data_IF_457646838931
#
_entry.id   IF_457646838931
#
_cell.length_a   1.000
_cell.length_b   1.000
_cell.length_c   1.000
_cell.angle_alpha   90.00
_cell.angle_beta   90.00
_cell.angle_gamma   90.00
#
_symmetry.space_group_name_H-M   'P 1'
#
loop_
_entity.id
_entity.type
_entity.pdbx_description
1 polymer ?
#
# COMPACT_ATOMS: atom_id res chain seq x y z
N UNK A 1 19.79 -34.99 -25.57
CA UNK A 1 19.06 -34.47 -24.53
C UNK A 1 17.84 -33.45 -25.17
N UNK A 2 16.68 -33.23 -25.33
CA UNK A 2 16.28 -32.02 -25.70
C UNK A 2 16.18 -31.15 -24.53
N UNK A 3 16.42 -29.61 -24.83
CA UNK A 3 16.19 -28.80 -23.40
C UNK A 3 15.33 -28.07 -23.58
N UNK A 4 14.05 -28.44 -22.84
CA UNK A 4 12.94 -27.36 -22.53
C UNK A 4 12.73 -26.03 -22.93
N UNK A 5 12.32 -25.70 -23.52
CA UNK A 5 11.69 -24.31 -24.72
C UNK A 5 10.86 -23.11 -23.61
N UNK A 6 10.11 -24.20 -22.39
CA UNK A 6 9.60 -23.15 -21.89
C UNK A 6 10.63 -22.39 -20.62
N UNK A 7 9.93 -20.63 -20.53
CA UNK A 7 10.35 -19.79 -19.94
C UNK A 7 10.59 -20.50 -18.61
N UNK A 8 12.13 -20.52 -18.31
CA UNK A 8 12.17 -20.47 -16.82
C UNK A 8 12.31 -21.90 -16.37
N UNK A 9 12.44 -22.63 -17.56
CA UNK A 9 12.23 -24.49 -17.22
C UNK A 9 14.08 -24.90 -17.64
N UNK A 10 14.82 -24.41 -18.60
CA UNK A 10 15.62 -24.70 -18.83
C UNK A 10 16.31 -25.98 -18.97
N UNK A 11 15.24 -27.00 -18.40
CA UNK A 11 15.85 -28.36 -17.78
C UNK A 11 15.82 -29.57 -19.08
N UNK A 12 16.80 -30.39 -19.60
CA UNK A 12 16.99 -31.36 -19.95
C UNK A 12 16.12 -32.04 -19.74
N UNK A 13 15.71 -33.21 -20.67
CA UNK A 13 14.07 -33.80 -20.44
C UNK A 13 14.39 -35.06 -21.19
N UNK A 14 13.93 -36.60 -20.65
CA UNK A 14 13.54 -37.73 -21.81
C UNK A 14 12.15 -37.54 -21.56
N UNK A 15 11.72 -38.33 -22.95
CA UNK A 15 10.73 -38.71 -22.99
C UNK A 15 9.69 -39.47 -22.05
N UNK A 16 10.61 -40.40 -21.40
CA UNK A 16 10.12 -41.37 -20.97
C UNK A 16 9.82 -41.27 -19.03
N UNK A 17 10.47 -39.18 -19.09
CA UNK A 17 10.50 -38.84 -17.68
C UNK A 17 8.95 -37.75 -17.94
N UNK A 18 8.99 -37.30 -19.15
CA UNK A 18 8.20 -36.01 -19.63
C UNK A 18 6.52 -36.32 -19.27
N UNK A 19 6.29 -36.34 -18.41
CA UNK A 19 4.62 -36.28 -17.16
C UNK A 19 4.26 -34.93 -16.94
N UNK A 20 2.83 -34.89 -17.11
CA UNK A 20 2.44 -33.67 -17.28
C UNK A 20 2.53 -32.28 -15.62
N UNK A 21 3.17 -32.94 -14.93
CA UNK A 21 3.78 -31.95 -14.18
C UNK A 21 5.43 -32.20 -14.19
N UNK A 22 5.73 -32.74 -15.60
CA UNK A 22 7.87 -32.65 -15.26
C UNK A 22 8.53 -30.92 -14.83
N UNK A 23 7.41 -30.16 -15.95
CA UNK A 23 8.04 -28.97 -16.46
C UNK A 23 7.59 -27.83 -15.69
N UNK A 24 8.11 -27.18 -14.58
CA UNK A 24 7.64 -26.28 -14.19
C UNK A 24 8.40 -24.45 -14.89
N UNK A 25 7.31 -24.10 -15.61
CA UNK A 25 7.63 -22.64 -16.25
C UNK A 25 6.72 -21.59 -16.05
N UNK A 26 7.01 -20.25 -16.81
CA UNK A 26 6.24 -19.26 -16.36
C UNK A 26 5.84 -18.86 -18.12
N UNK A 27 4.51 -19.03 -17.80
CA UNK A 27 3.32 -18.88 -19.19
C UNK A 27 3.61 -17.46 -19.96
N UNK A 28 4.02 -16.29 -19.27
CA UNK A 28 4.18 -15.16 -19.55
C UNK A 28 5.61 -14.18 -19.63
N UNK A 29 5.48 -13.32 -20.43
CA UNK A 29 6.85 -12.29 -20.46
C UNK A 29 7.46 -11.88 -19.13
N UNK A 30 8.63 -11.79 -19.34
CA UNK A 30 9.54 -10.81 -18.15
C UNK A 30 8.68 -9.39 -18.02
N UNK A 31 8.41 -8.74 -16.84
CA UNK A 31 7.92 -7.78 -17.11
C UNK A 31 9.16 -6.78 -16.22
N UNK A 32 9.58 -5.43 -16.59
CA UNK A 32 10.34 -4.81 -15.86
C UNK A 32 9.68 -3.14 -15.84
N UNK A 33 9.62 -2.67 -14.43
CA UNK A 33 8.96 -1.41 -14.34
C UNK A 33 9.60 -1.06 -12.80
N UNK A 34 9.58 0.17 -13.03
CA UNK A 34 10.54 0.48 -11.51
C UNK A 34 11.53 0.21 -10.34
N UNK A 35 12.54 -0.47 -11.54
CA UNK A 35 13.53 -0.88 -11.22
C UNK A 35 13.41 -2.28 -10.36
N UNK A 36 11.82 -3.30 -10.46
CA UNK A 36 11.75 -4.32 -9.96
C UNK A 36 11.23 -5.10 -11.47
N UNK A 37 12.21 -6.69 -11.33
CA UNK A 37 12.06 -7.30 -12.00
C UNK A 37 11.16 -8.75 -11.91
N UNK A 38 10.46 -9.08 -12.49
CA UNK A 38 9.30 -10.16 -12.46
C UNK A 38 8.67 -10.43 -13.89
N UNK A 39 8.17 -11.53 -13.49
CA UNK A 39 7.30 -12.21 -14.53
C UNK A 39 5.56 -11.57 -14.36
N UNK A 40 5.53 -11.30 -15.77
CA UNK A 40 3.81 -11.02 -15.54
C UNK A 40 2.74 -12.04 -15.08
N UNK A 41 3.16 -13.12 -15.07
CA UNK A 41 2.47 -14.44 -14.57
C UNK A 41 2.10 -14.66 -12.84
N UNK A 42 3.23 -13.75 -12.37
CA UNK A 42 3.73 -13.62 -10.79
C UNK A 42 3.75 -12.57 -10.37
N UNK A 43 3.07 -12.32 -9.06
CA UNK A 43 2.95 -11.14 -8.19
C UNK A 43 4.45 -10.95 -7.49
N UNK A 44 5.43 -11.61 -7.79
CA UNK A 44 6.86 -11.91 -7.36
C UNK A 44 7.77 -10.77 -7.91
N UNK A 45 8.25 -9.96 -7.13
CA UNK A 45 8.95 -8.63 -7.78
C UNK A 45 10.02 -9.08 -7.10
N UNK A 46 11.23 -8.87 -7.92
CA UNK A 46 13.17 -8.42 -7.34
C UNK A 46 13.63 -7.80 -7.83
N UNK A 47 14.41 -7.00 -7.07
CA UNK A 47 15.44 -5.95 -7.58
C UNK A 47 16.64 -6.68 -8.28
N UNK A 48 17.37 -7.81 -8.07
CA UNK A 48 18.38 -8.11 -8.66
C UNK A 48 17.91 -9.19 -9.88
N UNK A 49 19.16 -9.01 -10.81
CA UNK A 49 18.66 -9.88 -11.88
C UNK A 49 18.63 -11.34 -11.99
N UNK A 50 19.81 -11.98 -11.14
CA UNK A 50 19.82 -13.41 -10.85
C UNK A 50 18.90 -13.47 -9.61
N UNK A 51 18.30 -12.80 -8.82
CA UNK A 51 16.80 -13.42 -8.32
C UNK A 51 16.15 -13.45 -9.10
N UNK A 52 16.04 -12.73 -10.46
CA UNK A 52 14.59 -12.75 -11.16
C UNK A 52 14.66 -14.30 -12.26
N UNK A 53 15.98 -14.51 -12.49
CA UNK A 53 16.51 -15.73 -13.09
C UNK A 53 16.10 -16.84 -12.14
N UNK A 54 16.02 -16.79 -10.42
CA UNK A 54 15.83 -17.96 -9.89
C UNK A 54 14.31 -17.92 -9.26
N UNK A 55 13.17 -17.52 -10.03
CA UNK A 55 11.98 -17.05 -9.64
C UNK A 55 11.44 -18.74 -10.15
N UNK A 56 10.76 -19.39 -9.22
CA UNK A 56 10.42 -21.01 -9.97
C UNK A 56 9.38 -21.04 -10.94
N UNK A 57 8.84 -21.19 -12.09
CA UNK A 57 7.91 -21.33 -13.03
C UNK A 57 6.60 -21.54 -12.09
N UNK A 58 5.20 -20.97 -12.13
CA UNK A 58 4.19 -20.57 -11.60
C UNK A 58 3.33 -21.20 -12.13
N UNK A 59 3.26 -22.20 -13.44
CA UNK A 59 2.01 -23.34 -13.93
C UNK A 59 3.40 -24.29 -14.12
N UNK A 60 2.41 -25.41 -14.65
CA UNK A 60 3.24 -26.98 -14.46
C UNK A 60 2.74 -27.41 -15.96
N UNK A 61 3.62 -28.34 -16.61
CA UNK A 61 3.16 -28.92 -17.75
C UNK A 61 4.43 -30.13 -18.44
N UNK A 62 3.66 -30.47 -19.92
CA UNK A 62 5.08 -31.15 -20.09
C UNK A 62 6.43 -30.05 -20.35
N UNK A 63 7.50 -31.06 -20.85
CA UNK A 63 8.36 -30.24 -21.37
C UNK A 63 8.52 -30.35 -22.78
N UNK A 64 8.90 -29.26 -23.44
CA UNK A 64 8.46 -29.23 -24.92
C UNK A 64 9.44 -29.05 -25.89
N UNK A 65 10.42 -29.44 -26.60
CA UNK A 65 11.41 -29.10 -27.49
C UNK A 65 11.08 -28.02 -28.59
N UNK A 66 9.98 -27.88 -29.15
CA UNK A 66 9.18 -26.80 -29.78
C UNK A 66 9.22 -25.39 -29.71
N UNK A 67 10.32 -25.22 -30.74
CA UNK A 67 10.35 -23.49 -30.88
C UNK A 67 8.75 -22.86 -30.51
N UNK A 68 9.09 -21.64 -29.21
CA UNK A 68 7.91 -20.73 -28.84
C UNK A 68 7.68 -19.99 -30.31
N UNK A 69 6.30 -19.35 -29.95
CA UNK A 69 5.77 -18.75 -31.17
C UNK A 69 5.96 -17.53 -29.92
N UNK A 70 6.83 -16.04 -30.66
CA UNK A 70 7.13 -15.02 -30.29
C UNK A 70 5.64 -13.97 -30.50
N UNK A 71 5.02 -13.93 -29.09
CA UNK A 71 3.94 -13.02 -28.99
C UNK A 71 4.98 -11.60 -29.46
N UNK A 72 4.49 -10.47 -29.53
CA UNK A 72 5.36 -9.46 -29.86
C UNK A 72 5.58 -8.45 -28.36
N UNK A 73 6.76 -8.72 -28.13
CA UNK A 73 7.52 -8.01 -27.28
C UNK A 73 7.21 -5.90 -27.36
N UNK A 74 7.05 -5.68 -26.68
CA UNK A 74 7.07 -4.31 -26.49
C UNK A 74 7.77 -4.11 -25.74
N UNK A 75 9.39 -3.85 -26.52
CA UNK A 75 10.46 -3.10 -26.28
C UNK A 75 10.75 -2.28 -26.88
N UNK A 76 10.65 -0.83 -26.63
CA UNK A 76 11.83 0.33 -26.80
C UNK A 76 13.23 -0.37 -26.72
N UNK A 77 13.34 -0.45 -27.95
CA UNK A 77 14.94 0.21 -28.64
C UNK A 77 16.13 -0.22 -27.69
N UNK A 78 16.83 -0.89 -28.31
CA UNK A 78 18.26 -0.42 -28.15
C UNK A 78 19.33 -1.52 -29.03
N UNK A 79 20.21 -1.09 -30.02
CA UNK A 79 20.56 -1.57 -30.70
C UNK A 79 21.74 -2.45 -30.33
N UNK A 80 22.17 -3.54 -31.14
CA UNK A 80 23.05 -3.84 -31.46
C UNK A 80 24.33 -3.24 -31.31
N UNK A 81 25.72 -3.78 -30.56
CA UNK A 81 27.20 -3.31 -30.53
C UNK A 81 27.68 -4.62 -30.03
N UNK A 82 28.68 -5.14 -30.27
CA UNK A 82 29.58 -6.40 -29.70
C UNK A 82 30.53 -5.83 -28.97
N UNK A 83 31.62 -6.62 -27.93
CA UNK A 83 32.24 -6.39 -27.50
C UNK A 83 33.48 -6.52 -27.89
N UNK A 84 34.73 -6.17 -27.54
CA UNK A 84 36.10 -6.42 -27.03
C UNK A 84 36.59 -5.53 -25.79
N UNK A 85 36.97 -6.71 -24.88
CA UNK A 85 38.43 -6.57 -24.36
C UNK A 85 39.57 -5.51 -24.12
N UNK A 86 39.27 -5.18 -23.29
CA UNK A 86 40.80 -4.51 -22.39
C UNK A 86 42.03 -4.56 -23.15
N UNK A 87 42.92 -3.00 -23.38
CA UNK A 87 44.06 -2.58 -23.19
C UNK A 87 44.70 -1.37 -23.38
N UNK A 88 45.34 -1.03 -22.42
CA UNK A 88 45.80 0.27 -22.35
C UNK A 88 45.25 1.84 -22.05
N UNK A 89 45.38 2.75 -21.05
CA UNK A 89 46.04 3.79 -21.04
C UNK A 89 46.66 4.88 -22.06
N UNK A 90 46.96 5.63 -22.24
CA UNK A 90 46.73 7.30 -21.40
C UNK A 90 46.12 8.11 -22.37
N UNK A 91 45.60 9.47 -21.36
CA UNK A 91 45.25 10.99 -21.91
C UNK A 91 46.23 11.35 -22.69
N UNK A 92 45.66 12.40 -23.42
CA UNK A 92 45.91 13.80 -22.99
C UNK A 92 45.16 14.87 -23.18
N UNK A 93 44.13 15.65 -22.53
CA UNK A 93 44.49 16.86 -22.55
C UNK A 93 44.79 18.00 -24.14
N UNK A 94 43.31 18.95 -24.52
CA UNK A 94 43.31 20.49 -24.80
C UNK A 94 42.16 21.09 -24.08
N UNK A 95 42.13 22.05 -23.55
CA UNK A 95 41.82 23.26 -23.00
C UNK A 95 42.36 24.69 -24.35
N UNK A 96 41.57 25.32 -25.20
CA UNK A 96 41.92 26.72 -25.51
C UNK A 96 40.73 27.40 -24.95
N UNK A 97 41.20 28.52 -24.47
CA UNK A 97 42.09 29.97 -24.56
C UNK A 97 41.16 30.47 -25.85
N UNK A 98 40.37 31.13 -25.33
CA UNK A 98 39.96 32.29 -25.01
C UNK A 98 38.99 32.82 -24.33
N UNK A 99 38.90 33.35 -23.32
CA UNK A 99 37.00 33.57 -22.17
C UNK A 99 36.75 34.46 -22.47
N UNK A 100 35.39 34.31 -22.33
CA UNK A 100 33.96 34.92 -22.48
C UNK A 100 32.91 34.36 -22.50
N UNK A 101 31.84 33.98 -21.42
CA UNK A 101 30.45 33.53 -21.41
C UNK A 101 30.16 33.96 -22.13
N UNK A 102 28.89 33.30 -23.24
CA UNK A 102 27.56 34.34 -23.72
C UNK A 102 26.75 33.04 -23.45
N UNK A 103 25.67 33.46 -23.08
CA UNK A 103 24.05 32.94 -22.98
C UNK A 103 23.33 33.44 -24.68
N UNK A 104 22.60 32.61 -24.68
CA UNK A 104 21.50 33.57 -26.16
C UNK A 104 20.23 32.30 -25.75
N UNK A 105 19.04 32.96 -25.12
CA UNK A 105 17.88 32.20 -25.86
C UNK A 105 17.05 32.41 -27.23
N UNK A 106 16.28 31.41 -27.45
CA UNK A 106 15.30 31.78 -28.98
C UNK A 106 14.31 30.59 -28.60
N UNK A 107 12.89 31.28 -28.74
CA UNK A 107 11.46 30.59 -28.49
C UNK A 107 11.58 29.91 -29.69
N UNK A 108 9.74 29.01 -29.89
CA UNK A 108 9.39 28.01 -30.49
C UNK A 108 8.43 28.58 -31.76
N UNK A 109 8.01 27.98 -33.11
CA UNK A 109 7.55 27.73 -33.72
C UNK A 109 7.66 26.67 -34.45
N UNK A 110 6.72 25.77 -34.69
CA UNK A 110 5.59 25.54 -35.45
C UNK A 110 4.69 24.24 -35.23
N UNK A 111 3.80 24.20 -34.90
CA UNK A 111 2.75 22.86 -34.67
C UNK A 111 1.68 22.93 -36.18
N UNK A 112 1.68 21.83 -37.21
CA UNK A 112 0.57 21.25 -37.64
C UNK A 112 0.03 19.90 -37.49
N UNK A 113 -0.85 19.27 -35.95
CA UNK A 113 -2.18 19.25 -37.15
C UNK A 113 -2.91 17.71 -37.37
N UNK A 114 -3.04 16.82 -36.89
CA UNK A 114 -4.46 15.92 -37.67
C UNK A 114 -5.21 15.49 -36.12
N UNK A 115 -6.45 16.47 -35.73
CA UNK A 115 -7.86 15.81 -36.80
C UNK A 115 -8.26 13.56 -35.84
N UNK A 116 -9.14 13.94 -35.33
CA UNK A 116 -10.21 13.42 -34.77
C UNK A 116 -11.08 12.53 -35.30
N UNK A 117 -10.61 11.03 -34.96
CA UNK A 117 -12.02 10.37 -34.94
C UNK A 117 -12.51 9.90 -33.83
N UNK A 118 -13.95 9.74 -33.19
CA UNK A 118 -14.81 10.11 -32.34
C UNK A 118 -15.36 8.39 -32.08
N UNK A 119 -15.04 8.04 -30.88
CA UNK A 119 -16.55 7.08 -30.42
C UNK A 119 -16.73 7.09 -29.15
N UNK A 120 -18.03 7.85 -28.52
CA UNK A 120 -18.82 7.20 -27.55
C UNK A 120 -18.26 7.43 -26.17
N UNK A 121 -18.63 7.76 -25.12
CA UNK A 121 -18.34 7.77 -23.73
C UNK A 121 -19.95 7.56 -23.04
N UNK A 122 -19.79 6.87 -21.87
CA UNK A 122 -21.06 6.55 -21.94
C UNK A 122 -21.26 7.55 -20.29
N UNK A 123 -22.58 8.52 -19.78
CA UNK A 123 -22.68 9.43 -18.90
C UNK A 123 -22.26 8.41 -17.86
N UNK A 124 -21.65 9.11 -17.00
CA UNK A 124 -22.20 9.02 -15.30
C UNK A 124 -22.73 10.31 -15.07
N UNK A 125 -23.60 10.11 -13.63
CA UNK A 125 -24.27 11.29 -13.29
C UNK A 125 -23.70 12.26 -12.69
N UNK A 126 -24.12 13.55 -12.72
CA UNK A 126 -23.34 14.58 -12.05
C UNK A 126 -23.43 14.80 -10.34
N UNK A 127 -22.46 14.48 -9.88
CA UNK A 127 -22.14 15.02 -8.35
C UNK A 127 -22.54 16.61 -7.74
N UNK A 128 -23.31 16.77 -6.72
CA UNK A 128 -23.71 18.13 -6.80
C UNK A 128 -22.55 18.94 -6.46
N UNK A 129 -23.28 20.51 -6.60
CA UNK A 129 -22.26 21.51 -6.50
C UNK A 129 -21.76 21.46 -4.87
N UNK A 130 -20.50 22.56 -4.49
CA UNK A 130 -19.98 22.32 -3.59
C UNK A 130 -20.95 23.07 -2.95
N UNK A 131 -21.08 22.85 -1.39
CA UNK A 131 -21.94 23.48 0.05
C UNK A 131 -21.10 24.60 0.37
N UNK A 132 -21.53 25.53 0.83
CA UNK A 132 -20.83 26.91 1.23
C UNK A 132 -20.18 26.39 2.07
N UNK A 133 -18.75 26.61 2.34
CA UNK A 133 -17.40 26.51 3.80
C UNK A 133 -18.36 27.57 4.51
N UNK A 134 -19.54 27.14 5.47
CA UNK A 134 -19.57 27.61 6.64
C UNK A 134 -18.36 28.25 7.30
N UNK A 135 -17.79 29.63 7.53
CA UNK A 135 -16.40 30.07 8.55
C UNK A 135 -17.21 29.52 10.50
N UNK A 136 -16.13 28.64 10.44
CA UNK A 136 -16.70 28.76 12.27
C UNK A 136 -15.84 30.23 12.85
N UNK A 137 -16.58 30.66 13.55
CA UNK A 137 -16.21 31.74 14.23
C UNK A 137 -15.79 31.42 15.59
N UNK A 138 -15.55 32.12 16.56
CA UNK A 138 -14.45 32.02 17.77
C UNK A 138 -15.72 32.32 18.64
N UNK A 139 -16.12 31.14 19.73
CA UNK A 139 -16.99 31.51 20.44
C UNK A 139 -16.95 32.48 21.77
N UNK A 140 -16.77 33.79 21.27
CA UNK A 140 -16.65 34.92 22.38
C UNK A 140 -17.15 35.10 23.54
N UNK A 141 -17.64 33.70 24.09
CA UNK A 141 -18.30 33.70 25.61
C UNK A 141 -17.25 32.79 26.56
N UNK A 142 -15.67 32.20 25.87
CA UNK A 142 -14.74 31.85 26.16
C UNK A 142 -12.93 32.02 26.62
N UNK A 143 -13.15 32.56 28.09
CA UNK A 143 -11.91 33.32 28.52
C UNK A 143 -11.01 32.04 27.70
N UNK A 144 -9.65 33.01 26.93
CA UNK A 144 -8.78 32.41 25.99
C UNK A 144 -7.32 33.17 27.25
N UNK A 145 -6.58 32.40 27.67
CA UNK A 145 -5.45 32.03 28.25
C UNK A 145 -4.15 33.00 27.15
N UNK A 146 -3.48 33.83 27.87
CA UNK A 146 -2.75 35.05 27.72
C UNK A 146 -1.19 34.11 26.74
N UNK A 147 -0.75 34.19 25.85
CA UNK A 147 0.25 33.42 25.23
C UNK A 147 -0.30 32.06 23.96
N UNK A 148 -1.56 31.98 23.86
CA UNK A 148 -2.51 31.19 22.95
C UNK A 148 -2.44 31.60 21.63
N UNK A 149 -1.65 30.67 20.50
CA UNK A 149 -2.00 30.89 19.01
C UNK A 149 -3.03 30.71 18.26
N UNK A 150 -3.23 31.60 17.29
CA UNK A 150 -4.22 31.08 16.67
C UNK A 150 -3.73 29.63 15.92
N UNK A 151 -5.27 29.10 15.93
CA UNK A 151 -4.96 27.86 15.47
C UNK A 151 -5.26 27.76 13.81
N UNK A 152 -5.31 28.99 13.16
CA UNK A 152 -5.36 29.03 11.82
C UNK A 152 -4.29 29.27 11.11
N UNK A 153 -4.11 28.11 10.23
CA UNK A 153 -2.51 27.44 9.56
C UNK A 153 -1.99 28.66 9.23
N UNK A 154 -0.90 28.99 9.47
CA UNK A 154 -0.13 30.59 8.55
C UNK A 154 -0.15 31.72 9.37
N UNK A 155 -1.14 31.59 10.42
CA UNK A 155 -1.53 32.67 11.08
C UNK A 155 -0.28 33.33 11.98
N UNK A 156 -0.18 31.77 12.91
CA UNK A 156 1.03 32.24 14.30
C UNK A 156 0.52 33.36 15.11
N UNK A 157 -0.13 34.53 15.05
CA UNK A 157 -0.72 35.15 16.14
C UNK A 157 -0.98 34.73 17.49
N UNK A 158 -0.30 35.54 18.53
CA UNK A 158 -0.47 35.14 20.04
C UNK A 158 -1.46 35.89 20.43
N UNK A 159 -2.00 35.55 21.53
CA UNK A 159 -3.39 36.22 22.02
C UNK A 159 -2.80 36.44 22.67
N UNK A 160 -2.68 38.02 23.46
CA UNK A 160 -2.05 38.75 24.18
C UNK A 160 -3.29 39.51 25.21
N UNK A 161 -4.38 39.97 24.84
CA UNK A 161 -5.66 40.45 25.43
C UNK A 161 -6.87 40.46 25.10
N UNK A 162 -8.02 40.30 25.43
CA UNK A 162 -9.05 40.14 24.93
C UNK A 162 -9.57 41.18 23.65
N UNK A 163 -9.40 42.49 24.77
CA UNK A 163 -9.44 43.82 23.84
C UNK A 163 -8.80 43.69 22.46
N UNK A 164 -7.24 43.49 22.32
CA UNK A 164 -6.48 43.70 21.40
C UNK A 164 -6.77 42.33 20.18
N UNK A 165 -6.82 41.07 21.08
CA UNK A 165 -6.72 39.88 20.01
C UNK A 165 -7.88 39.51 19.96
N UNK A 166 -9.17 39.70 20.26
CA UNK A 166 -10.27 39.58 20.11
C UNK A 166 -11.14 40.46 19.71
N UNK A 167 -10.78 42.17 19.07
CA UNK A 167 -11.57 43.56 18.92
C UNK A 167 -11.73 43.33 17.68
N UNK A 168 -12.56 44.15 17.15
CA UNK A 168 -13.14 44.25 15.56
C UNK A 168 -11.92 44.90 14.63
N UNK A 169 -10.64 44.78 14.98
CA UNK A 169 -9.88 45.58 14.10
C UNK A 169 -8.81 44.73 14.22
N UNK A 170 -8.89 43.54 14.22
CA UNK A 170 -7.76 42.26 14.28
C UNK A 170 -8.07 41.48 12.74
N UNK A 171 -7.10 41.46 12.22
CA UNK A 171 -7.05 40.76 10.82
C UNK A 171 -6.31 39.59 11.29
N UNK A 172 -7.14 38.49 10.49
CA UNK A 172 -6.12 37.11 10.30
C UNK A 172 -5.80 36.46 9.18
N UNK A 173 -4.97 36.55 8.86
CA UNK A 173 -4.14 36.17 7.51
C UNK A 173 -3.79 34.60 7.86
N UNK A 174 -4.36 33.81 6.67
CA UNK A 174 -4.59 32.32 7.26
C UNK A 174 -4.28 31.66 6.06
N UNK A 175 -3.88 30.21 5.74
CA UNK A 175 -4.26 29.31 4.71
C UNK A 175 -5.08 28.49 5.06
N UNK A 176 -6.42 27.96 4.06
CA UNK A 176 -7.06 27.43 4.19
C UNK A 176 -6.79 25.74 3.87
N UNK A 177 -5.95 25.73 2.53
CA UNK A 177 -5.00 24.56 2.72
C UNK A 177 -4.59 23.69 3.54
N UNK A 178 -4.00 22.51 3.36
CA UNK A 178 -3.26 21.86 3.97
C UNK A 178 -1.69 21.94 2.94
N UNK A 179 -1.08 21.48 4.03
CA UNK A 179 0.61 21.75 3.66
C UNK A 179 0.88 20.33 2.41
N UNK A 180 1.54 21.01 1.47
CA UNK A 180 1.51 19.87 0.39
C UNK A 180 3.32 19.64 -0.01
N UNK A 181 3.74 18.76 -0.07
CA UNK A 181 5.09 18.55 -0.44
C UNK A 181 5.22 17.35 -1.49
N UNK A 182 5.65 18.07 -2.39
CA UNK A 182 6.09 17.43 -3.57
C UNK A 182 6.71 17.99 -4.50
N UNK A 183 8.01 16.72 -4.94
CA UNK A 183 9.26 17.59 -5.71
C UNK A 183 10.39 18.28 -5.42
N UNK A 184 10.45 18.22 -3.95
CA UNK A 184 11.34 19.19 -2.68
C UNK A 184 10.74 20.46 -2.61
N UNK A 185 9.52 21.05 -3.83
CA UNK A 185 8.59 21.75 -3.43
C UNK A 185 7.66 21.70 -2.60
N UNK A 186 7.87 22.92 -1.50
CA UNK A 186 6.91 23.50 -0.41
C UNK A 186 5.77 24.35 -0.32
N UNK A 187 4.51 24.03 -0.06
CA UNK A 187 3.69 25.06 -0.22
C UNK A 187 2.20 24.81 0.24
N UNK A 188 1.31 25.10 0.18
CA UNK A 188 -0.08 25.37 0.84
C UNK A 188 -0.81 24.65 -0.54
N UNK A 189 -2.01 24.30 -0.80
CA UNK A 189 -2.67 23.50 -1.50
C UNK A 189 -4.27 24.90 -1.91
N UNK A 190 -3.92 25.63 -1.26
CA UNK A 190 -4.33 26.83 -1.28
C UNK A 190 -4.12 27.88 -1.81
N UNK A 191 -2.75 27.91 -2.31
CA UNK A 191 -1.81 28.76 -2.77
C UNK A 191 -0.61 28.27 -4.18
N UNK A 192 -0.71 28.69 -5.32
CA UNK A 192 0.46 28.46 -6.41
C UNK A 192 1.42 28.72 -5.63
N UNK A 193 1.80 29.37 -4.90
CA UNK A 193 3.55 29.55 -4.11
C UNK A 193 3.87 28.44 -3.65
N UNK A 194 4.69 28.26 -3.96
CA UNK A 194 5.65 26.93 -4.01
C UNK A 194 7.26 27.17 -3.46
N UNK A 195 7.86 26.71 -2.71
CA UNK A 195 9.08 27.34 -2.18
C UNK A 195 10.04 25.97 -1.76
N UNK A 196 11.13 26.14 -1.81
CA UNK A 196 12.11 24.70 -1.85
C UNK A 196 12.20 24.94 -0.19
N UNK A 197 12.89 26.17 0.06
CA UNK A 197 12.95 25.50 1.80
C UNK A 197 11.87 25.68 2.80
N UNK A 198 12.41 24.90 4.05
CA UNK A 198 11.11 24.73 4.90
C UNK A 198 11.11 26.08 6.02
N UNK A 199 11.98 26.90 6.00
CA UNK A 199 11.98 27.64 6.72
C UNK A 199 11.12 28.78 6.14
N UNK A 200 11.35 28.96 4.86
CA UNK A 200 10.81 29.76 4.25
C UNK A 200 9.53 29.49 3.54
N UNK A 201 8.97 28.03 3.64
CA UNK A 201 7.75 27.76 3.92
C UNK A 201 6.90 28.24 4.98
N UNK A 202 7.53 27.86 6.11
CA UNK A 202 6.84 28.36 7.14
C UNK A 202 6.59 29.45 7.56
N UNK A 203 7.51 30.83 6.75
CA UNK A 203 7.04 31.89 6.82
C UNK A 203 5.93 32.68 5.20
N UNK A 204 5.70 31.51 5.06
CA UNK A 204 4.30 31.74 3.85
C UNK A 204 3.19 32.26 4.80
N UNK A 205 3.21 33.67 4.63
CA UNK A 205 2.16 34.07 4.85
C UNK A 205 0.58 33.77 3.79
N UNK A 206 -0.15 33.70 4.98
CA UNK A 206 -1.99 33.26 4.37
C UNK A 206 -2.54 33.92 3.47
N UNK A 207 -3.22 32.90 2.54
CA UNK A 207 -3.92 33.66 1.49
C UNK A 207 -5.52 33.95 1.39
N UNK A 208 -5.82 33.89 3.08
CA UNK A 208 -7.39 34.45 2.71
C UNK A 208 -6.77 35.38 4.52
N UNK A 209 -7.92 35.93 4.81
CA UNK A 209 -8.20 37.04 5.55
C UNK A 209 -9.26 36.97 6.15
N UNK A 210 -9.59 37.38 7.45
CA UNK A 210 -10.81 37.22 8.18
C UNK A 210 -10.29 38.16 9.37
N UNK A 211 -11.60 38.98 9.98
CA UNK A 211 -11.98 39.52 10.77
C UNK A 211 -11.62 39.82 12.57
N UNK A 212 -11.51 38.11 12.54
CA UNK A 212 -11.42 37.00 13.70
C UNK A 212 -10.34 36.10 14.20
N UNK A 213 -9.23 35.91 14.69
CA UNK A 213 -8.53 34.61 15.07
C UNK A 213 -9.28 33.75 16.13
N UNK A 214 -8.71 32.42 15.59
CA UNK A 214 -9.47 30.91 16.11
C UNK A 214 -8.79 30.68 16.93
N UNK A 215 -9.08 30.92 18.42
CA UNK A 215 -7.79 30.77 19.44
C UNK A 215 -8.37 29.37 20.27
N UNK A 216 -9.67 28.87 20.59
CA UNK A 216 -10.09 28.10 21.20
C UNK A 216 -10.71 26.46 20.37
N UNK A 217 -11.29 27.08 18.98
CA UNK A 217 -11.68 26.03 17.96
C UNK A 217 -12.66 25.44 19.07
N UNK A 218 -13.48 24.58 17.67
CA UNK A 218 -14.68 23.66 18.00
C UNK A 218 -14.10 23.21 19.63
N UNK A 219 -14.76 22.76 20.75
CA UNK A 219 -14.51 21.93 21.63
C UNK A 219 -14.34 20.75 20.69
N UNK A 220 -12.90 20.15 20.83
CA UNK A 220 -12.94 18.69 20.42
C UNK A 220 -13.27 18.03 21.66
N UNK A 221 -14.81 17.62 21.23
CA UNK A 221 -14.76 16.40 22.60
C UNK A 221 -13.80 14.99 22.31
N UNK A 222 -13.76 14.47 23.17
CA UNK A 222 -13.25 13.30 22.75
C UNK A 222 -13.51 12.12 21.46
N UNK A 223 -13.44 12.89 20.68
CA UNK A 223 -13.85 11.85 19.56
C UNK A 223 -12.82 10.72 19.28
N UNK A 224 -13.08 9.55 19.58
CA UNK A 224 -12.24 8.60 19.26
C UNK A 224 -11.91 8.20 17.84
N UNK A 225 -10.55 8.63 17.47
CA UNK A 225 -10.52 8.73 15.79
C UNK A 225 -10.39 6.64 15.75
N UNK A 226 -11.22 6.47 14.79
CA UNK A 226 -11.26 5.37 14.44
C UNK A 226 -10.24 4.91 13.76
N UNK A 227 -9.18 4.05 13.92
CA UNK A 227 -7.88 3.61 12.64
C UNK A 227 -8.09 2.46 12.00
N UNK A 228 -7.74 2.00 11.07
CA UNK A 228 -7.58 0.53 10.51
C UNK A 228 -6.32 0.00 10.95
N UNK A 229 -5.87 -0.75 11.29
CA UNK A 229 -4.83 -1.66 11.38
C UNK A 229 -4.34 -2.61 10.58
N UNK A 230 -3.35 -2.59 10.28
CA UNK A 230 -2.61 -4.01 9.60
C UNK A 230 -3.11 -5.31 10.18
N UNK A 231 -3.43 -6.15 9.66
CA UNK A 231 -3.33 -7.52 10.39
C UNK A 231 -2.80 -8.68 9.43
N UNK A 232 -2.30 -9.48 10.11
CA UNK A 232 -1.92 -10.97 9.03
C UNK A 232 -2.67 -12.14 9.73
N UNK A 233 -2.40 -13.34 9.42
CA UNK A 233 -3.08 -14.87 9.77
C UNK A 233 -1.73 -15.63 9.38
N UNK A 234 -2.21 -16.90 9.91
CA UNK A 234 -1.47 -17.82 9.61
C UNK A 234 -2.22 -19.19 10.32
N UNK A 235 -2.15 -19.96 10.17
CA UNK A 235 -2.96 -21.06 10.61
C UNK A 235 -2.30 -22.26 10.97
N UNK A 236 -2.10 -23.39 12.36
CA UNK A 236 -1.82 -24.49 12.08
C UNK A 236 -3.05 -25.50 11.81
N UNK A 237 -2.76 -26.93 12.35
CA UNK A 237 -3.52 -27.71 12.26
C UNK A 237 -4.92 -27.80 13.03
N UNK A 238 -4.77 -27.36 13.96
CA UNK A 238 -5.53 -27.18 15.55
C UNK A 238 -5.68 -25.71 15.62
N UNK A 239 -5.27 -24.46 15.21
CA UNK A 239 -5.80 -23.20 15.33
C UNK A 239 -5.30 -22.52 14.22
N UNK A 240 -6.26 -21.14 14.22
CA UNK A 240 -5.85 -19.96 13.35
C UNK A 240 -5.19 -18.65 14.43
N UNK A 241 -4.39 -18.23 13.73
CA UNK A 241 -3.41 -17.27 14.75
C UNK A 241 -3.54 -16.30 13.66
N UNK A 242 -4.25 -14.99 14.34
CA UNK A 242 -4.55 -13.79 13.62
C UNK A 242 -3.57 -12.62 14.88
N UNK A 243 -2.77 -11.58 14.14
CA UNK A 243 -1.40 -11.29 14.67
C UNK A 243 -2.33 -9.48 14.40
N UNK A 244 -2.55 -8.75 14.94
CA UNK A 244 -3.07 -7.21 14.57
C UNK A 244 -2.15 -6.73 15.00
N UNK A 245 -1.30 -5.57 14.30
CA UNK A 245 -0.34 -5.03 14.25
C UNK A 245 -0.40 -3.39 14.35
N UNK A 246 -1.29 -3.59 15.76
CA UNK A 246 -1.34 -2.35 17.16
C UNK A 246 -0.55 -2.14 18.27
N UNK A 247 0.44 -0.93 17.88
CA UNK A 247 1.60 -0.34 18.94
C UNK A 247 0.51 0.12 20.14
N UNK A 248 1.36 -0.38 21.18
CA UNK A 248 1.07 0.27 22.73
C UNK A 248 -0.41 0.01 22.88
N UNK A 249 -1.07 -0.95 22.49
CA UNK A 249 -2.33 -1.34 22.79
C UNK A 249 -2.50 -1.59 24.83
N UNK A 250 -3.70 -0.81 24.82
CA UNK A 250 -3.88 -0.89 26.78
C UNK A 250 -4.14 -2.12 26.98
N UNK A 251 -3.91 -3.16 27.18
CA UNK A 251 -4.09 -4.49 27.88
C UNK A 251 -5.51 -4.62 28.36
N UNK A 252 -5.59 -3.75 29.75
CA UNK A 252 -6.48 -3.84 30.27
C UNK A 252 -8.66 -3.03 29.55
N UNK A 253 -8.08 -2.11 28.07
CA UNK A 253 -9.07 -1.61 27.54
C UNK A 253 -9.55 -2.60 26.49
N UNK A 254 -8.55 -3.21 26.24
CA UNK A 254 -8.27 -4.85 24.99
C UNK A 254 -9.91 -5.69 25.03
N UNK A 255 -10.73 -5.26 24.20
CA UNK A 255 -12.11 -6.21 24.33
C UNK A 255 -11.52 -6.97 23.25
N UNK A 256 -11.92 -8.58 23.45
CA UNK A 256 -12.01 -9.58 21.95
C UNK A 256 -12.97 -10.19 22.63
N UNK A 257 -14.00 -10.77 22.13
CA UNK A 257 -15.38 -11.23 21.97
C UNK A 257 -15.13 -12.45 21.00
N UNK A 258 -15.06 -13.83 21.64
CA UNK A 258 -14.93 -14.90 20.35
C UNK A 258 -16.36 -15.26 20.64
N UNK A 259 -16.87 -15.52 18.88
CA UNK A 259 -18.13 -16.21 19.01
C UNK A 259 -17.87 -17.48 17.88
N UNK A 260 -19.02 -18.12 17.61
CA UNK A 260 -18.43 -19.63 16.85
C UNK A 260 -18.04 -18.95 15.31
N UNK A 261 -18.63 -18.34 14.58
CA UNK A 261 -18.71 -17.98 13.19
C UNK A 261 -18.33 -16.56 12.81
N UNK A 262 -17.65 -15.81 14.38
CA UNK A 262 -17.28 -14.21 14.53
C UNK A 262 -16.38 -14.18 15.32
N UNK A 263 -15.83 -12.88 15.34
CA UNK A 263 -14.62 -12.75 16.06
C UNK A 263 -14.79 -11.11 16.16
N UNK A 264 -14.99 -10.19 17.58
CA UNK A 264 -15.33 -9.17 17.00
C UNK A 264 -13.62 -8.19 18.39
N UNK A 265 -12.94 -7.25 17.59
CA UNK A 265 -11.96 -6.59 18.22
C UNK A 265 -11.93 -5.29 18.47
N UNK A 266 -11.93 -4.64 19.76
CA UNK A 266 -11.82 -3.32 20.09
C UNK A 266 -10.78 -3.18 20.85
N UNK A 267 -9.43 -2.34 20.20
CA UNK A 267 -8.42 -2.22 20.77
C UNK A 267 -8.76 -0.57 21.17
N UNK A 268 -8.33 -0.22 21.43
CA UNK A 268 -7.48 1.23 22.62
C UNK A 268 -6.19 1.64 22.30
N UNK A 269 -6.16 2.06 22.02
CA UNK A 269 -4.75 3.11 21.41
C UNK A 269 -4.46 4.47 22.31
N UNK A 270 -3.13 4.39 22.73
CA UNK A 270 -2.59 5.77 23.02
C UNK A 270 -2.75 6.99 22.03
N UNK A 271 -3.29 8.27 22.53
CA UNK A 271 -3.66 9.35 21.64
C UNK A 271 -5.14 9.15 20.82
N UNK A 272 -6.08 8.37 21.79
CA UNK A 272 -7.19 8.47 21.26
C UNK A 272 -7.78 7.63 20.12
N UNK A 273 -6.84 7.03 19.76
CA UNK A 273 -7.41 6.35 18.70
C UNK A 273 -8.07 4.78 18.87
N UNK A 274 -8.82 4.22 17.95
CA UNK A 274 -9.57 2.79 18.52
C UNK A 274 -9.50 2.31 17.11
N UNK A 275 -9.24 0.79 17.43
CA UNK A 275 -9.34 0.24 16.17
C UNK A 275 -10.61 -0.90 16.68
N UNK A 276 -11.39 -1.21 15.64
CA UNK A 276 -12.86 -1.99 15.71
C UNK A 276 -12.89 -2.67 14.26
N UNK A 277 -12.48 -4.24 14.37
CA UNK A 277 -12.54 -5.02 13.43
C UNK A 277 -13.78 -6.16 13.99
N UNK A 278 -14.74 -6.46 12.91
CA UNK A 278 -15.90 -7.41 12.98
C UNK A 278 -15.65 -8.49 12.23
N UNK A 279 -14.99 -9.64 12.62
CA UNK A 279 -14.24 -10.41 11.54
C UNK A 279 -15.48 -11.45 11.06
N UNK A 280 -16.34 -11.37 10.76
CA UNK A 280 -16.55 -12.73 10.05
C UNK A 280 -15.98 -13.67 9.78
N UNK A 281 -15.42 -15.28 10.17
CA UNK A 281 -14.98 -16.01 10.08
C UNK A 281 -15.21 -17.31 9.14
N UNK A 282 -14.54 -17.81 7.96
CA UNK A 282 -14.38 -18.69 7.25
C UNK A 282 -15.24 -20.07 7.75
N UNK A 283 -14.90 -20.08 8.93
CA UNK A 283 -15.43 -21.48 9.67
C UNK A 283 -15.57 -21.66 11.10
N UNK A 284 -16.37 -22.35 11.72
CA UNK A 284 -16.74 -22.75 12.95
C UNK A 284 -15.23 -22.62 13.90
N UNK A 285 -15.05 -21.89 14.96
CA UNK A 285 -14.07 -22.19 15.87
C UNK A 285 -14.36 -22.40 17.34
N UNK A 286 -13.76 -22.72 18.14
CA UNK A 286 -14.30 -23.06 19.80
C UNK A 286 -13.84 -22.09 20.33
N UNK A 287 -15.01 -21.13 21.24
CA UNK A 287 -14.44 -19.89 21.46
C UNK A 287 -13.63 -20.26 23.13
N UNK A 288 -14.33 -21.29 23.98
CA UNK A 288 -13.33 -21.36 25.18
C UNK A 288 -12.30 -22.30 25.00
N UNK A 289 -11.73 -22.46 23.73
CA UNK A 289 -10.27 -22.94 23.76
C UNK A 289 -9.61 -21.92 22.71
N UNK A 290 -10.16 -20.92 22.66
CA UNK A 290 -9.50 -19.61 21.86
C UNK A 290 -8.88 -18.76 23.02
N UNK A 291 -7.71 -17.89 22.79
CA UNK A 291 -7.09 -17.15 23.55
C UNK A 291 -6.60 -15.78 23.02
N UNK A 292 -6.19 -14.56 23.99
CA UNK A 292 -5.72 -13.15 23.15
C UNK A 292 -4.41 -12.95 24.10
N UNK A 293 -3.78 -12.38 23.46
CA UNK A 293 -2.32 -11.91 23.80
C UNK A 293 -2.07 -10.52 23.20
N UNK A 294 -2.09 -9.58 24.22
CA UNK A 294 -1.53 -8.53 23.71
C UNK A 294 -0.07 -7.81 24.18
N UNK A 295 0.75 -8.14 23.51
CA UNK A 295 2.03 -7.49 22.77
C UNK A 295 2.17 -5.85 22.70
N UNK A 296 3.65 -5.46 23.09
CA UNK A 296 3.72 -4.38 22.91
C UNK A 296 3.65 -3.42 21.64
N UNK A 297 4.09 -4.12 20.44
CA UNK A 297 3.33 -3.60 19.29
C UNK A 297 2.77 -4.37 18.12
N UNK A 298 2.28 -5.70 18.96
CA UNK A 298 1.11 -6.63 18.10
C UNK A 298 -0.11 -7.30 19.13
N UNK A 299 -0.93 -7.71 18.97
CA UNK A 299 -2.09 -8.46 19.36
C UNK A 299 -1.71 -9.56 18.85
N UNK A 300 -1.62 -10.77 19.35
CA UNK A 300 -2.31 -11.98 18.88
C UNK A 300 -3.12 -12.96 19.12
N UNK A 301 -4.04 -12.83 18.37
CA UNK A 301 -5.56 -13.91 18.93
C UNK A 301 -5.30 -15.50 18.28
N UNK A 302 -5.31 -16.28 19.22
CA UNK A 302 -5.55 -17.74 18.63
C UNK A 302 -6.41 -17.96 18.79
N UNK A 303 -7.21 -18.92 17.61
CA UNK A 303 -8.43 -19.39 17.67
C UNK A 303 -8.36 -20.76 17.63
N UNK A 304 -8.80 -21.82 18.31
CA UNK A 304 -9.35 -22.97 18.01
C UNK A 304 -9.93 -23.09 17.67
N UNK A 305 -9.86 -24.28 16.16
CA UNK A 305 -10.49 -24.66 15.13
C UNK A 305 -11.97 -25.81 16.11
N UNK A 306 -13.07 -25.65 15.67
CA UNK A 306 -13.95 -26.57 16.17
C UNK A 306 -14.11 -28.02 15.24
N UNK A 307 -13.54 -27.76 13.94
CA UNK A 307 -13.80 -29.05 12.60
C UNK A 307 -12.51 -29.40 12.68
N UNK A 308 -11.44 -28.63 12.57
CA UNK A 308 -9.84 -29.20 12.14
C UNK A 308 -9.84 -28.90 10.64
N UNK A 309 -10.84 -28.45 10.54
CA UNK A 309 -10.50 -27.84 8.26
C UNK A 309 -9.59 -26.82 8.51
N UNK A 310 -8.91 -27.11 7.24
CA UNK A 310 -7.79 -26.04 6.76
C UNK A 310 -8.81 -24.93 6.09
N UNK A 311 -8.42 -23.56 6.48
CA UNK A 311 -9.20 -21.99 6.39
C UNK A 311 -8.30 -22.15 4.17
N UNK A 312 -9.09 -21.35 3.74
CA UNK A 312 -8.61 -21.26 2.72
C UNK A 312 -8.42 -19.57 2.27
N UNK A 313 -9.36 -18.94 3.68
CA UNK A 313 -9.50 -17.73 3.76
C UNK A 313 -9.94 -17.47 5.27
N UNK A 314 -9.56 -16.30 5.87
CA UNK A 314 -10.07 -16.25 6.96
C UNK A 314 -10.89 -15.57 7.37
N UNK A 315 -11.72 -14.62 6.31
CA UNK A 315 -13.35 -14.28 6.02
C UNK A 315 -13.73 -15.37 4.80
N UNK A 316 -15.25 -15.42 5.09
CA UNK A 316 -15.87 -16.18 4.16
C UNK A 316 -15.70 -15.31 2.61
N UNK A 317 -15.37 -16.32 1.64
CA UNK A 317 -15.70 -15.67 0.10
C UNK A 317 -16.18 -16.46 -0.39
N UNK A 318 -17.35 -16.33 -1.36
CA UNK A 318 -17.81 -17.18 -2.52
C UNK A 318 -17.59 -17.85 -3.24
N UNK A 319 -15.86 -17.46 -3.30
CA UNK A 319 -15.27 -18.15 -4.47
C UNK A 319 -14.14 -19.49 -3.62
N UNK A 320 -13.81 -18.86 -2.58
CA UNK A 320 -12.73 -19.72 -1.41
C UNK A 320 -13.42 -21.31 -1.89
N UNK A 321 -12.30 -22.28 -2.66
CA UNK A 321 -11.97 -23.84 -2.27
C UNK A 321 -11.22 -23.85 -1.39
N UNK A 322 -11.72 -24.74 -0.38
CA UNK A 322 -10.88 -24.83 0.58
C UNK A 322 -10.06 -26.40 0.52
N UNK A 323 -8.97 -26.78 0.18
CA UNK A 323 -8.91 -27.93 -0.18
C UNK A 323 -7.81 -28.43 1.23
N UNK A 324 -8.38 -29.90 1.55
CA UNK A 324 -7.90 -30.28 2.95
C UNK A 324 -6.70 -30.65 2.57
N UNK A 325 -5.32 -29.90 2.66
CA UNK A 325 -4.07 -30.73 2.05
C UNK A 325 -3.65 -31.34 3.66
N UNK A 326 -3.28 -32.45 3.71
CA UNK A 326 -2.33 -32.78 4.81
C UNK A 326 -1.22 -33.02 3.66
N UNK A 327 -0.34 -32.36 4.05
CA UNK A 327 0.91 -32.60 3.18
C UNK A 327 1.30 -33.23 2.01
N UNK A 328 1.99 -32.07 1.32
CA UNK A 328 2.66 -32.38 0.33
C UNK A 328 3.95 -32.43 0.73
N UNK A 329 4.88 -33.84 0.50
CA UNK A 329 6.01 -34.13 0.64
C UNK A 329 6.96 -33.91 -0.39
N UNK A 330 6.97 -32.36 -0.12
CA UNK A 330 8.32 -31.43 -1.48
C UNK A 330 8.04 -30.56 -1.18
N UNK A 331 8.59 -29.70 -0.26
CA UNK A 331 9.31 -27.90 -0.23
C UNK A 331 7.88 -27.18 0.08
N UNK A 332 8.98 -26.61 0.75
CA UNK A 332 8.39 -25.18 1.98
C UNK A 332 7.16 -25.32 2.36
N UNK A 333 7.13 -25.82 3.36
CA UNK A 333 6.63 -25.39 5.46
C UNK A 333 5.13 -25.42 5.21
N UNK A 334 4.83 -26.27 5.80
CA UNK A 334 3.50 -26.66 6.84
C UNK A 334 3.87 -27.61 7.49
N UNK A 335 3.89 -27.68 9.25
CA UNK A 335 3.94 -28.78 9.95
C UNK A 335 2.32 -29.93 9.82
N UNK A 336 2.57 -30.56 9.05
CA UNK A 336 1.07 -31.31 8.64
C UNK A 336 1.13 -32.32 9.60
N UNK A 337 0.03 -32.77 10.69
CA UNK A 337 -0.18 -34.15 11.18
C UNK A 337 -0.14 -35.07 10.10
N UNK A 338 0.35 -36.30 10.44
CA UNK A 338 0.09 -37.42 10.05
C UNK A 338 -0.42 -38.41 10.20
N UNK A 339 -1.93 -37.76 10.99
CA UNK A 339 -3.41 -38.62 11.12
C UNK A 339 -4.07 -37.67 10.08
N UNK A 340 -4.93 -38.30 9.30
CA UNK A 340 -5.94 -37.36 8.57
C UNK A 340 -7.48 -37.56 9.85
N UNK A 341 -7.67 -36.27 10.28
CA UNK A 341 -8.58 -35.84 11.00
C UNK A 341 -10.15 -35.51 10.00
N UNK A 342 -10.98 -36.38 9.42
CA UNK A 342 -12.24 -36.36 8.59
C UNK A 342 -12.95 -35.66 9.22
N UNK A 343 -13.70 -34.32 9.10
CA UNK A 343 -14.50 -33.38 9.79
C UNK A 343 -15.76 -34.08 8.85
N UNK A 344 -16.44 -34.30 10.17
CA UNK A 344 -17.74 -35.00 9.52
C UNK A 344 -18.87 -33.78 9.32
N UNK A 345 -18.87 -32.54 9.80
CA UNK A 345 -19.58 -31.30 9.26
C UNK A 345 -19.29 -30.91 8.10
N UNK A 346 -17.67 -31.36 7.47
CA UNK A 346 -17.77 -30.66 5.87
C UNK A 346 -18.92 -30.55 5.28
N UNK A 347 -19.19 -29.51 4.59
CA UNK A 347 -20.39 -29.58 3.39
C UNK A 347 -20.00 -31.05 2.20
N UNK A 348 -19.18 -30.97 1.96
CA UNK A 348 -18.64 -32.54 1.05
C UNK A 348 -19.63 -33.98 1.43
N UNK A 349 -19.90 -33.37 2.94
CA UNK A 349 -20.51 -34.61 3.73
C UNK A 349 -22.03 -34.65 3.82
N UNK A 350 -22.77 -33.17 4.05
CA UNK A 350 -23.76 -32.68 4.14
C UNK A 350 -25.09 -32.50 3.06
N UNK A 351 -24.70 -33.65 1.99
CA UNK A 351 -25.44 -34.43 1.06
C UNK A 351 -25.64 -36.26 1.26
N UNK A 352 -25.81 -36.68 2.50
CA UNK A 352 -25.66 -38.43 1.85
C UNK A 352 -26.62 -39.06 3.10
#
# INVERSE_FOLDING_TARGET
MPVCTHRGCEKTYTEADNSDNACQFHPQGPIFHEGLKGWSCCSKRVVSFDQFLAIPGCSYGRHTDTPREEFPSSSSSSEKVEVPTSTSSPAPTTVNKDGSEVYGSAAPVVKPKATTTTTTATSAPPTPAPEPIVEEEDDLSVAVAVGKTCKRLGCGHTFVSEGESRGDKVVCQYHSGSPVFHEGSKGWSCCPRKVLEFDEFLRLKGCRTTNQHLFVGAKKDNVEELVQCRHDWYQTQTHVNLSIFAKKVDAKSAVVEFKEREVNIDLRMPDGKRFKLDLPLFQPIEPAGSSVEVLGTKVEITMKKANGISWATLEPSEGAKSWTTFGTTGGAGTVGSKVMHLATDSPLYAQK
#
